data_IF_037862868343
#
_entry.id   IF_037862868343
#
_cell.length_a   1.000
_cell.length_b   1.000
_cell.length_c   1.000
_cell.angle_alpha   90.00
_cell.angle_beta   90.00
_cell.angle_gamma   90.00
#
_symmetry.space_group_name_H-M   'P 1'
#
loop_
_entity.id
_entity.type
_entity.pdbx_description
1 polymer ?
#
# COMPACT_ATOMS: atom_id res chain seq x y z
N UNK A 1 1.16 -9.35 -41.14
CA UNK A 1 0.40 -8.41 -40.66
C UNK A 1 0.20 -8.43 -39.56
N UNK A 2 -0.03 -8.62 -38.64
CA UNK A 2 -0.69 -9.34 -36.58
C UNK A 2 -1.18 -8.29 -36.69
N UNK A 3 -2.97 -8.93 -37.00
CA UNK A 3 -4.07 -7.91 -36.50
C UNK A 3 -4.09 -7.83 -34.94
N UNK A 4 -3.95 -7.21 -34.20
CA UNK A 4 -4.20 -6.65 -32.78
C UNK A 4 -6.09 -6.68 -32.89
N UNK A 5 -6.42 -7.55 -32.18
CA UNK A 5 -7.53 -7.54 -31.54
C UNK A 5 -7.62 -6.38 -30.19
N UNK A 6 -8.93 -5.39 -30.33
CA UNK A 6 -8.90 -4.38 -29.71
C UNK A 6 -9.89 -4.75 -28.95
N UNK A 7 -9.34 -5.97 -27.77
CA UNK A 7 -10.77 -5.90 -26.65
C UNK A 7 -11.38 -4.86 -26.92
N UNK A 8 -12.69 -4.89 -26.47
CA UNK A 8 -13.64 -3.71 -25.88
C UNK A 8 -13.78 -4.26 -24.85
N UNK A 9 -13.33 -3.44 -23.65
CA UNK A 9 -13.34 -4.03 -22.08
C UNK A 9 -14.88 -3.53 -21.84
N UNK A 10 -15.79 -4.63 -22.27
CA UNK A 10 -17.04 -4.23 -21.50
C UNK A 10 -16.81 -4.16 -19.74
N UNK A 11 -16.99 -2.60 -19.43
CA UNK A 11 -17.22 -2.31 -17.81
C UNK A 11 -18.69 -3.28 -17.59
N UNK A 12 -18.43 -4.32 -17.08
CA UNK A 12 -19.34 -4.69 -16.33
C UNK A 12 -19.26 -3.97 -15.14
N UNK A 13 -20.57 -2.91 -15.00
CA UNK A 13 -20.84 -2.59 -14.04
C UNK A 13 -20.97 -2.97 -12.56
N UNK A 14 -19.90 -3.66 -11.85
CA UNK A 14 -19.41 -3.75 -10.66
C UNK A 14 -20.48 -3.57 -10.11
N UNK A 15 -21.44 -4.66 -9.11
CA UNK A 15 -22.26 -4.61 -8.32
C UNK A 15 -21.35 -2.94 -6.92
N UNK A 16 -22.06 -2.57 -6.95
CA UNK A 16 -21.63 -1.55 -5.92
C UNK A 16 -21.30 -1.78 -4.49
N UNK A 17 -19.78 -2.12 -4.11
CA UNK A 17 -19.48 -2.35 -3.18
C UNK A 17 -19.78 -0.67 -1.96
N UNK A 18 -20.16 -1.73 -1.14
CA UNK A 18 -21.13 -1.00 0.16
C UNK A 18 -19.93 -0.43 1.09
N UNK A 19 -20.31 0.64 1.78
CA UNK A 19 -19.42 1.08 2.82
C UNK A 19 -19.51 -0.38 4.13
N UNK A 20 -20.37 -1.12 3.82
CA UNK A 20 -20.51 -2.05 5.06
C UNK A 20 -19.20 -3.54 4.57
N UNK A 21 -19.61 -3.51 3.24
CA UNK A 21 -18.60 -4.55 2.85
C UNK A 21 -16.78 -4.13 2.54
N UNK A 22 -16.82 -2.83 2.48
CA UNK A 22 -15.74 -2.12 2.98
C UNK A 22 -15.04 -2.73 4.60
N UNK A 23 -16.06 -2.24 5.40
CA UNK A 23 -15.74 -2.53 6.81
C UNK A 23 -15.56 -3.78 7.02
N UNK A 24 -16.31 -4.99 6.49
CA UNK A 24 -16.22 -5.98 6.76
C UNK A 24 -14.55 -6.64 6.31
N UNK A 25 -14.57 -5.68 4.93
CA UNK A 25 -13.26 -6.49 4.14
C UNK A 25 -11.90 -6.29 5.30
N UNK A 26 -11.86 -4.83 5.57
CA UNK A 26 -10.72 -4.57 6.79
C UNK A 26 -10.74 -5.27 7.34
N UNK A 27 -12.07 -5.87 9.05
CA UNK A 27 -12.07 -6.61 10.25
C UNK A 27 -11.40 -8.03 9.68
N UNK A 28 -11.82 -8.64 8.51
CA UNK A 28 -11.14 -9.47 7.77
C UNK A 28 -9.58 -9.64 7.73
N UNK A 29 -9.09 -8.44 7.13
CA UNK A 29 -8.03 -8.02 6.91
C UNK A 29 -7.18 -7.84 8.44
N UNK A 30 -7.73 -7.25 9.25
CA UNK A 30 -7.50 -7.47 10.60
C UNK A 30 -7.29 -8.80 11.53
N UNK A 31 -8.27 -9.44 11.56
CA UNK A 31 -8.14 -10.84 12.14
C UNK A 31 -7.39 -11.32 11.62
N UNK A 32 -7.15 -11.43 10.00
CA UNK A 32 -6.05 -11.79 9.55
C UNK A 32 -4.54 -11.60 9.97
N UNK A 33 -4.18 -10.52 10.33
CA UNK A 33 -2.89 -9.83 10.92
C UNK A 33 -2.88 -9.94 11.93
N UNK A 34 -3.60 -10.18 13.16
CA UNK A 34 -4.14 -11.06 14.52
C UNK A 34 -3.58 -12.00 14.51
N UNK A 35 -4.08 -13.12 13.74
CA UNK A 35 -3.42 -14.75 13.59
C UNK A 35 -2.52 -15.28 13.03
N UNK A 36 -1.51 -13.91 12.32
CA UNK A 36 0.05 -14.02 11.81
C UNK A 36 0.20 -13.74 13.11
N UNK A 37 0.15 -12.38 13.48
CA UNK A 37 0.97 -12.27 14.83
C UNK A 37 0.86 -13.14 16.17
N UNK A 38 -0.45 -13.81 16.09
CA UNK A 38 -0.71 -14.75 17.53
C UNK A 38 0.22 -15.93 16.69
N UNK A 39 0.28 -16.42 15.98
CA UNK A 39 1.13 -17.38 15.45
C UNK A 39 2.90 -17.34 15.68
N UNK A 40 3.34 -16.33 15.23
CA UNK A 40 4.66 -15.28 14.92
C UNK A 40 5.17 -15.43 16.30
N UNK A 41 4.42 -14.59 17.17
CA UNK A 41 4.43 -14.54 18.93
C UNK A 41 4.83 -15.63 19.35
N UNK A 42 4.02 -16.65 19.54
CA UNK A 42 3.86 -18.04 19.98
C UNK A 42 5.65 -19.03 19.86
N UNK A 43 6.14 -18.45 18.30
CA UNK A 43 7.30 -19.07 18.32
C UNK A 43 8.48 -18.57 18.48
N UNK A 44 8.36 -17.37 19.23
CA UNK A 44 9.41 -16.25 19.97
C UNK A 44 9.47 -15.09 20.66
N UNK A 45 8.44 -15.52 21.69
CA UNK A 45 8.45 -14.87 22.95
C UNK A 45 9.26 -15.25 24.23
N UNK A 46 10.52 -15.25 23.89
CA UNK A 46 11.58 -15.51 24.19
C UNK A 46 12.91 -14.61 24.49
N UNK A 47 13.46 -13.48 23.58
CA UNK A 47 13.83 -12.69 23.56
C UNK A 47 13.96 -11.59 22.80
N UNK A 48 13.62 -10.07 22.65
CA UNK A 48 13.78 -9.15 21.90
C UNK A 48 12.11 -9.05 21.16
N UNK A 49 11.97 -7.77 20.88
CA UNK A 49 10.59 -7.33 19.86
C UNK A 49 10.89 -7.46 18.72
N UNK A 50 11.05 -8.95 17.86
CA UNK A 50 11.03 -9.47 16.60
C UNK A 50 10.78 -8.39 15.73
N UNK A 51 11.46 -7.45 15.11
CA UNK A 51 11.03 -6.50 13.57
C UNK A 51 9.55 -7.10 13.14
N UNK A 52 9.61 -8.50 13.09
CA UNK A 52 8.51 -8.76 12.27
C UNK A 52 6.94 -8.61 13.29
N UNK A 53 6.70 -8.56 14.46
CA UNK A 53 6.18 -8.17 15.25
C UNK A 53 5.82 -6.68 15.55
N UNK A 54 6.32 -6.06 15.06
CA UNK A 54 6.51 -4.66 15.38
C UNK A 54 5.95 -3.86 14.23
N UNK A 55 6.39 -4.47 12.80
CA UNK A 55 5.39 -4.16 11.81
C UNK A 55 3.86 -4.76 11.63
N UNK A 56 3.48 -5.69 12.39
CA UNK A 56 2.20 -6.47 11.95
C UNK A 56 1.65 -5.81 13.01
N UNK A 57 2.14 -5.67 14.16
CA UNK A 57 1.82 -4.12 15.26
C UNK A 57 1.45 -3.04 14.28
N UNK A 58 2.26 -2.72 13.64
CA UNK A 58 2.24 -1.26 12.93
C UNK A 58 0.84 -1.06 11.79
N UNK A 59 0.84 -2.67 11.30
CA UNK A 59 -0.21 -2.94 10.00
C UNK A 59 -1.67 -2.89 11.11
N UNK A 60 -1.79 -3.71 12.23
CA UNK A 60 -2.80 -3.66 13.49
C UNK A 60 -3.43 -2.03 13.46
N UNK A 61 -2.19 -1.46 13.95
CA UNK A 61 -2.33 0.06 14.42
C UNK A 61 -2.80 0.56 13.16
N UNK A 62 -2.61 0.76 12.45
CA UNK A 62 -2.99 1.06 10.97
C UNK A 62 -4.38 1.13 10.55
N UNK A 63 -4.56 -0.34 10.35
CA UNK A 63 -6.08 -0.87 10.12
C UNK A 63 -7.07 -0.20 11.34
N UNK A 64 -6.85 -0.71 12.48
CA UNK A 64 -7.82 -0.08 13.35
C UNK A 64 -7.80 1.98 13.47
N UNK A 65 -6.71 2.21 13.23
CA UNK A 65 -6.73 3.74 12.95
C UNK A 65 -7.72 4.46 11.72
N UNK A 66 -7.65 3.53 10.45
CA UNK A 66 -8.33 3.33 9.03
C UNK A 66 -10.11 3.18 9.63
N UNK A 67 -10.12 2.07 10.46
CA UNK A 67 -11.41 1.54 10.67
C UNK A 67 -12.28 2.36 11.61
N UNK A 68 -11.42 3.50 12.70
CA UNK A 68 -11.95 4.52 13.36
C UNK A 68 -12.24 5.36 12.63
N UNK A 69 -11.05 5.96 11.54
CA UNK A 69 -11.82 6.87 10.75
C UNK A 69 -12.57 7.05 9.62
N UNK A 70 -12.89 5.47 9.45
CA UNK A 70 -13.79 4.90 8.27
C UNK A 70 -15.21 5.29 9.43
N UNK A 71 -15.17 4.78 10.69
CA UNK A 71 -16.17 4.75 11.48
C UNK A 71 -17.11 5.93 12.15
N UNK A 72 -15.94 7.27 12.41
CA UNK A 72 -16.13 8.58 12.24
C UNK A 72 -16.78 9.47 11.28
N UNK A 73 -16.27 8.85 9.82
CA UNK A 73 -17.21 9.36 8.35
C UNK A 73 -18.69 8.59 8.36
N UNK A 74 -18.63 7.27 8.83
CA UNK A 74 -20.06 6.89 9.08
C UNK A 74 -20.57 7.56 9.99
N UNK A 75 -20.53 7.80 11.17
CA UNK A 75 -21.09 8.83 12.20
C UNK A 75 -21.55 10.18 10.95
N UNK A 76 -20.44 10.58 10.59
CA UNK A 76 -20.06 11.85 9.84
C UNK A 76 -21.19 11.63 8.58
N UNK A 77 -21.66 10.68 8.37
CA UNK A 77 -22.62 10.68 7.12
C UNK A 77 -24.03 10.55 7.15
N UNK A 78 -24.18 10.27 8.68
CA UNK A 78 -25.36 10.17 8.89
C UNK A 78 -25.72 11.71 9.42
N UNK A 79 -24.53 12.85 10.00
CA UNK A 79 -24.68 14.26 10.45
C UNK A 79 -24.24 14.65 9.66
N UNK A 80 -24.19 14.69 8.18
CA UNK A 80 -24.23 15.37 6.74
C UNK A 80 -24.90 14.96 6.05
N UNK A 81 -25.95 14.76 6.32
CA UNK A 81 -27.47 14.57 5.96
C UNK A 81 -28.29 15.52 7.00
N UNK A 82 -27.77 15.99 8.16
CA UNK A 82 -28.36 16.62 8.99
C UNK A 82 -28.21 18.21 8.95
N UNK A 83 -28.62 19.01 8.20
CA UNK A 83 -28.53 20.35 7.98
C UNK A 83 -28.55 21.21 9.16
N UNK A 84 -29.17 21.20 10.31
CA UNK A 84 -28.79 21.72 11.63
C UNK A 84 -27.42 21.88 11.98
N UNK A 85 -27.44 20.19 12.34
CA UNK A 85 -25.30 20.03 12.16
C UNK A 85 -24.68 20.79 11.74
N UNK A 86 -24.76 21.02 10.49
CA UNK A 86 -23.63 21.39 9.10
C UNK A 86 -23.85 22.94 9.59
N UNK A 87 -25.43 23.37 9.83
CA UNK A 87 -25.28 25.04 9.74
C UNK A 87 -24.55 25.35 11.18
N UNK A 88 -24.87 24.76 12.17
CA UNK A 88 -23.97 24.90 13.31
C UNK A 88 -22.41 25.01 13.50
N UNK A 89 -21.96 23.74 12.38
CA UNK A 89 -20.30 24.32 12.07
C UNK A 89 -19.65 24.68 11.18
N UNK A 90 -20.43 25.22 10.09
CA UNK A 90 -20.58 26.05 9.24
C UNK A 90 -21.43 26.82 8.63
N UNK A 91 -21.39 28.44 9.61
CA UNK A 91 -22.38 29.18 9.42
C UNK A 91 -22.41 29.93 8.43
N UNK A 92 -21.43 30.07 7.85
CA UNK A 92 -21.17 31.17 6.68
C UNK A 92 -21.96 30.16 5.71
N UNK A 93 -21.84 29.41 5.41
CA UNK A 93 -22.87 28.41 4.31
C UNK A 93 -24.07 28.36 4.35
N UNK A 94 -25.08 28.76 5.53
CA UNK A 94 -26.48 28.29 5.97
C UNK A 94 -27.12 28.16 5.03
N UNK A 95 -26.98 29.90 4.05
CA UNK A 95 -28.01 29.98 2.76
C UNK A 95 -27.50 29.24 1.41
N UNK A 96 -26.30 28.43 1.50
CA UNK A 96 -26.06 27.76 0.62
C UNK A 96 -26.57 26.23 0.83
N UNK A 97 -26.65 25.72 2.02
CA UNK A 97 -27.31 24.03 2.72
C UNK A 97 -28.91 24.52 2.40
N UNK A 98 -29.07 25.51 2.44
CA UNK A 98 -30.86 25.91 2.13
C UNK A 98 -31.38 25.75 0.80
N UNK A 99 -30.64 26.69 0.09
CA UNK A 99 -30.70 26.18 -1.29
C UNK A 99 -30.65 25.24 -2.40
N UNK A 100 -29.30 23.87 -1.93
CA UNK A 100 -29.50 23.05 -2.53
C UNK A 100 -30.24 21.85 -1.83
N UNK A 101 -31.20 21.52 -2.57
CA UNK A 101 -32.41 20.63 -2.94
C UNK A 101 -31.77 18.86 -3.13
N UNK A 102 -30.32 19.33 -3.07
CA UNK A 102 -29.44 17.48 -3.05
C UNK A 102 -28.15 17.96 -2.23
N UNK A 103 -28.05 18.73 -1.06
CA UNK A 103 -27.04 18.35 -0.24
C UNK A 103 -26.92 16.54 -0.10
N UNK A 104 -27.35 15.94 -0.54
CA UNK A 104 -27.30 14.62 -0.23
C UNK A 104 -26.04 14.29 -1.27
N UNK A 105 -26.58 14.65 -1.81
CA UNK A 105 -25.36 14.28 -3.47
C UNK A 105 -24.12 15.29 -3.70
N UNK A 106 -24.32 16.04 -3.05
CA UNK A 106 -23.00 17.29 -2.51
C UNK A 106 -22.21 16.50 -1.25
N UNK A 107 -22.62 15.80 -0.26
CA UNK A 107 -21.66 15.52 0.79
C UNK A 107 -21.76 13.79 0.18
N UNK A 108 -22.35 13.15 -0.18
CA UNK A 108 -21.93 11.92 -1.30
C UNK A 108 -20.74 12.33 -1.92
N UNK A 109 -20.47 13.22 -2.75
CA UNK A 109 -19.62 13.37 -3.79
C UNK A 109 -18.21 13.58 -3.00
N UNK A 110 -18.36 14.38 -2.14
CA UNK A 110 -17.27 15.07 -0.83
C UNK A 110 -16.55 14.19 -0.16
N UNK A 111 -17.82 13.16 0.79
CA UNK A 111 -17.38 11.82 0.99
C UNK A 111 -16.87 11.07 0.73
N UNK A 112 -17.22 10.57 -0.86
CA UNK A 112 -16.62 10.05 -2.02
C UNK A 112 -14.96 9.96 -2.32
N UNK A 113 -14.75 11.55 -2.29
CA UNK A 113 -13.27 12.22 -2.67
C UNK A 113 -12.67 11.96 -1.28
N UNK A 114 -13.14 12.52 0.01
CA UNK A 114 -12.45 12.40 1.34
C UNK A 114 -12.23 10.45 1.45
N UNK A 115 -13.17 10.05 1.45
CA UNK A 115 -12.97 8.41 1.57
C UNK A 115 -11.69 7.85 0.44
N UNK A 116 -11.91 8.38 -0.77
CA UNK A 116 -10.88 7.92 -1.85
C UNK A 116 -9.50 8.20 -1.16
N UNK A 117 -9.11 9.70 -0.72
CA UNK A 117 -7.93 10.22 -0.25
C UNK A 117 -7.61 9.51 0.75
N UNK A 118 -8.30 9.27 2.47
CA UNK A 118 -7.90 8.34 3.34
C UNK A 118 -7.60 6.76 2.59
N UNK A 119 -8.38 6.10 1.32
CA UNK A 119 -7.92 4.93 0.95
C UNK A 119 -6.45 5.21 0.56
N UNK A 120 -6.30 6.16 -0.45
CA UNK A 120 -4.90 6.42 -1.23
C UNK A 120 -3.82 6.45 0.13
N UNK A 121 -4.08 7.48 1.32
CA UNK A 121 -3.17 7.37 2.27
C UNK A 121 -2.97 5.93 2.94
N UNK A 122 -4.07 4.96 3.17
CA UNK A 122 -3.51 4.42 3.67
C UNK A 122 -2.74 3.19 2.90
N UNK A 123 -3.10 2.85 1.54
CA UNK A 123 -2.36 2.36 0.27
C UNK A 123 -0.79 2.37 0.45
N UNK A 124 -0.86 3.88 0.91
CA UNK A 124 0.78 4.66 0.30
C UNK A 124 1.35 4.53 1.85
N UNK A 125 0.71 4.26 2.97
CA UNK A 125 1.25 4.06 4.68
C UNK A 125 1.91 2.37 4.56
N UNK A 126 0.58 1.46 3.95
CA UNK A 126 0.90 0.33 3.81
C UNK A 126 2.20 -0.28 2.92
N UNK A 127 2.43 0.17 1.83
CA UNK A 127 3.20 0.16 0.98
C UNK A 127 4.98 0.91 1.63
N UNK A 128 4.64 1.99 1.91
CA UNK A 128 5.45 2.73 2.79
C UNK A 128 6.46 1.80 3.91
N UNK A 129 5.68 1.18 4.81
CA UNK A 129 5.90 0.39 6.06
C UNK A 129 6.38 -0.98 5.28
N UNK A 130 5.55 -1.31 4.03
CA UNK A 130 6.34 -2.86 3.62
C UNK A 130 8.01 -2.19 3.41
N UNK A 131 8.07 -1.04 2.66
CA UNK A 131 8.95 -0.57 2.07
C UNK A 131 10.40 -0.71 3.10
N UNK A 132 9.88 -0.03 4.06
CA UNK A 132 10.71 0.45 5.49
C UNK A 132 11.16 -1.38 5.98
N UNK A 133 10.25 -2.40 6.31
CA UNK A 133 10.31 -3.67 6.53
C UNK A 133 11.49 -4.10 5.93
N UNK A 134 11.24 -4.40 4.53
CA UNK A 134 12.29 -4.93 3.95
C UNK A 134 13.77 -4.28 3.75
N UNK A 135 13.35 -3.27 3.91
CA UNK A 135 14.62 -2.61 4.13
C UNK A 135 15.73 -2.75 5.52
N UNK A 136 14.97 -3.08 6.23
CA UNK A 136 15.27 -3.37 7.88
C UNK A 136 15.83 -5.20 7.69
N UNK A 137 15.26 -5.73 7.06
CA UNK A 137 15.82 -7.26 6.54
C UNK A 137 16.84 -7.16 5.59
N UNK A 138 17.07 -6.14 4.90
CA UNK A 138 18.30 -6.41 3.82
C UNK A 138 19.06 -5.96 4.81
N UNK A 139 19.11 -4.28 5.78
CA UNK A 139 20.39 -4.06 6.58
C UNK A 139 20.62 -5.67 7.60
N UNK A 140 19.75 -6.48 7.64
CA UNK A 140 20.13 -7.71 8.77
C UNK A 140 20.61 -8.95 8.13
N UNK A 141 20.67 -9.16 6.48
CA UNK A 141 21.03 -10.26 6.04
C UNK A 141 22.76 -9.38 5.31
N UNK A 142 23.57 -9.90 6.15
CA UNK A 142 25.29 -9.76 5.73
C UNK A 142 25.41 -10.25 4.40
N UNK A 143 26.18 -9.00 3.60
CA UNK A 143 26.35 -9.60 2.17
C UNK A 143 26.14 -9.60 1.04
N UNK A 144 24.74 -9.21 1.18
CA UNK A 144 23.60 -9.70 0.39
C UNK A 144 24.38 -8.80 -0.99
N UNK A 145 24.27 -9.14 -2.42
CA UNK A 145 24.61 -8.91 -3.06
C UNK A 145 24.24 -7.80 -3.91
N UNK A 146 24.53 -6.11 -4.14
CA UNK A 146 24.09 -5.22 -5.22
C UNK A 146 23.72 -5.62 -6.62
N UNK A 147 22.69 -5.61 -7.26
CA UNK A 147 22.87 -6.01 -8.80
C UNK A 147 22.67 -4.94 -9.57
N UNK A 148 23.27 -4.41 -9.25
CA UNK A 148 23.87 -3.14 -9.53
C UNK A 148 24.63 -1.73 -9.43
N UNK A 149 25.95 -3.07 -8.52
CA UNK A 149 27.07 -2.60 -8.29
C UNK A 149 27.97 -2.41 -9.64
N UNK A 150 29.05 -1.59 -9.49
CA UNK A 150 29.72 -1.65 -10.47
C UNK A 150 31.25 -1.07 -9.86
N UNK A 151 32.27 -2.12 -10.46
CA UNK A 151 33.59 -1.96 -9.40
C UNK A 151 34.29 -0.53 -9.67
N UNK A 152 33.96 0.01 -10.92
CA UNK A 152 34.46 1.36 -11.71
C UNK A 152 34.05 2.41 -10.77
N UNK A 153 32.76 2.34 -10.12
CA UNK A 153 31.99 3.34 -9.74
C UNK A 153 32.79 3.35 -7.92
N UNK A 154 33.34 4.38 -7.49
CA UNK A 154 33.96 4.82 -5.98
C UNK A 154 32.46 5.14 -5.05
N UNK A 155 31.28 4.81 -5.98
CA UNK A 155 29.91 5.44 -4.88
C UNK A 155 29.53 3.80 -5.14
N UNK A 156 29.68 2.67 -5.61
CA UNK A 156 28.92 1.99 -5.69
C UNK A 156 29.26 0.57 -4.58
N UNK A 157 28.57 0.33 -3.78
CA UNK A 157 28.79 -0.46 -2.55
C UNK A 157 28.52 -1.92 -3.41
N UNK A 158 29.52 -3.38 -3.55
CA UNK A 158 29.38 -4.05 -4.00
C UNK A 158 27.65 -5.30 -3.10
N UNK A 159 27.69 -4.74 -1.71
CA UNK A 159 26.71 -4.96 -1.20
C UNK A 159 25.23 -3.93 -0.79
N UNK A 160 24.06 -4.59 -0.90
CA UNK A 160 23.07 -3.85 0.16
C UNK A 160 23.11 -3.78 1.01
N UNK A 161 22.96 -2.00 1.65
CA UNK A 161 23.05 -1.57 3.19
C UNK A 161 21.48 -1.08 3.10
N UNK A 162 20.53 -1.41 2.51
CA UNK A 162 18.89 -0.85 2.65
C UNK A 162 18.23 0.75 2.33
N UNK A 163 19.60 1.37 1.76
CA UNK A 163 19.45 2.60 1.58
C UNK A 163 19.23 2.92 -0.27
N UNK A 164 19.19 1.53 -0.68
CA UNK A 164 19.31 1.76 -2.13
C UNK A 164 18.05 1.89 -3.09
N UNK A 165 17.58 2.70 -4.47
CA UNK A 165 16.33 2.81 -4.69
C UNK A 165 15.75 1.13 -4.47
N UNK A 166 14.52 1.59 -4.34
CA UNK A 166 13.65 -0.42 -4.10
C UNK A 166 13.84 -0.83 -4.91
N UNK A 167 13.75 -0.65 -6.66
CA UNK A 167 14.14 -1.54 -7.80
C UNK A 167 15.59 -2.28 -7.21
N UNK A 168 16.64 -1.97 -6.55
CA UNK A 168 17.73 -2.75 -6.15
C UNK A 168 17.67 -3.36 -5.37
N UNK A 169 16.77 -3.11 -4.04
CA UNK A 169 16.19 -4.24 -2.81
C UNK A 169 15.47 -5.17 -3.86
N UNK A 170 14.76 -5.21 -4.26
CA UNK A 170 13.44 -5.96 -5.15
C UNK A 170 14.65 -7.17 -6.05
N UNK A 171 15.25 -6.33 -6.78
CA UNK A 171 16.72 -7.24 -7.51
C UNK A 171 17.35 -8.52 -6.91
N UNK A 172 18.00 -7.86 -5.66
CA UNK A 172 19.07 -8.19 -4.56
C UNK A 172 18.57 -9.19 -3.67
N UNK A 173 17.15 -8.91 -3.13
CA UNK A 173 16.52 -9.60 -2.22
C UNK A 173 15.40 -10.62 -2.49
N UNK A 174 14.49 -9.67 -3.10
CA UNK A 174 13.72 -11.35 -4.00
C UNK A 174 13.91 -12.14 -5.05
N UNK A 175 14.52 -11.64 -6.14
CA UNK A 175 15.00 -12.49 -7.38
C UNK A 175 16.50 -13.36 -7.11
N UNK A 176 17.23 -12.40 -6.79
CA UNK A 176 18.69 -13.22 -6.50
C UNK A 176 18.86 -14.10 -5.41
N UNK A 177 18.28 -13.41 -4.24
CA UNK A 177 18.72 -14.09 -2.51
C UNK A 177 17.83 -14.91 -2.19
N UNK A 178 16.28 -14.57 -2.26
CA UNK A 178 15.15 -15.47 -2.06
C UNK A 178 14.60 -16.17 -3.14
N UNK A 179 14.84 -15.94 -4.23
CA UNK A 179 14.83 -16.72 -5.90
C UNK A 179 13.29 -16.62 -5.82
N UNK A 180 12.32 -15.43 -5.70
CA UNK A 180 11.21 -15.51 -5.52
C UNK A 180 10.75 -15.36 -7.45
N UNK A 181 9.96 -15.71 -7.40
CA UNK A 181 9.46 -16.02 -8.83
C UNK A 181 8.89 -13.84 -9.34
N UNK A 182 8.71 -13.33 -10.65
CA UNK A 182 8.11 -12.98 -11.25
C UNK A 182 6.56 -12.17 -10.63
N UNK A 183 6.26 -13.48 -10.64
CA UNK A 183 4.63 -13.37 -10.09
C UNK A 183 4.17 -13.09 -8.86
N UNK A 184 5.63 -12.99 -7.71
CA UNK A 184 5.14 -13.13 -6.29
C UNK A 184 5.77 -11.78 -5.80
N UNK A 185 6.27 -10.80 -6.55
CA UNK A 185 6.15 -9.83 -6.46
C UNK A 185 5.97 -8.92 -7.54
N UNK A 186 5.44 -8.95 -8.54
CA UNK A 186 4.74 -8.12 -9.60
C UNK A 186 4.28 -6.84 -9.36
N UNK A 187 3.02 -7.24 -7.71
CA UNK A 187 2.48 -6.24 -7.26
C UNK A 187 3.09 -4.90 -6.78
N UNK A 188 4.60 -5.46 -6.37
CA UNK A 188 5.38 -4.22 -6.35
C UNK A 188 5.75 -3.17 -7.21
N UNK A 189 5.75 -3.64 -8.59
CA UNK A 189 5.58 -3.04 -10.17
C UNK A 189 4.58 -2.12 -9.94
N UNK A 190 3.38 -2.53 -9.88
CA UNK A 190 2.35 -1.75 -9.95
C UNK A 190 1.98 -0.91 -8.71
N UNK A 191 2.36 -0.86 -7.44
CA UNK A 191 2.34 -0.11 -6.53
C UNK A 191 3.20 0.79 -6.47
N UNK A 192 4.69 0.75 -7.20
CA UNK A 192 5.39 2.16 -7.80
C UNK A 192 4.92 2.94 -8.69
N UNK A 193 4.41 2.76 -9.18
CA UNK A 193 3.76 3.22 -10.23
C UNK A 193 2.15 4.01 -10.07
N UNK A 194 1.37 3.06 -8.84
CA UNK A 194 0.10 3.83 -8.21
C UNK A 194 0.91 4.96 -7.64
N UNK A 195 1.99 4.64 -6.49
CA UNK A 195 2.51 5.39 -5.80
C UNK A 195 2.89 7.19 -6.19
N UNK A 196 3.17 6.75 -7.58
CA UNK A 196 3.87 8.14 -8.44
C UNK A 196 2.41 9.06 -8.71
N UNK A 197 1.13 8.22 -9.36
CA UNK A 197 0.16 8.94 -9.49
C UNK A 197 -0.54 9.77 -8.21
N UNK A 198 -0.16 9.07 -7.33
CA UNK A 198 -0.61 9.78 -5.85
C UNK A 198 -0.09 10.71 -5.66
N UNK A 199 1.39 10.83 -5.70
CA UNK A 199 2.24 11.94 -5.35
C UNK A 199 1.99 12.98 -6.68
N UNK A 200 1.56 12.73 -7.65
CA UNK A 200 1.22 13.89 -8.67
C UNK A 200 -0.34 13.98 -9.18
N UNK A 201 -1.10 14.15 -8.00
CA UNK A 201 -2.15 14.37 -8.53
C UNK A 201 -3.03 13.50 -9.29
N UNK A 202 -2.77 12.21 -9.10
CA UNK A 202 -3.16 11.38 -10.08
C UNK A 202 -2.53 11.07 -11.25
N UNK A 203 -1.61 11.55 -11.79
CA UNK A 203 -0.79 11.70 -13.19
C UNK A 203 0.43 10.90 -12.91
N UNK A 204 0.62 10.37 -14.03
CA UNK A 204 1.84 9.10 -13.86
C UNK A 204 2.89 9.95 -14.27
N UNK A 205 4.04 9.59 -14.16
CA UNK A 205 5.59 10.44 -14.72
C UNK A 205 6.55 9.32 -14.16
N UNK A 206 7.11 8.76 -15.60
CA UNK A 206 8.23 8.30 -15.82
C UNK A 206 9.34 9.27 -15.85
N UNK A 207 10.40 8.06 -14.89
CA UNK A 207 11.51 8.89 -15.28
C UNK A 207 12.14 9.33 -16.25
N UNK A 208 12.25 8.30 -17.68
CA UNK A 208 12.23 8.18 -18.67
C UNK A 208 11.53 9.09 -19.90
N UNK A 209 10.18 9.55 -19.46
CA UNK A 209 9.31 10.33 -20.30
C UNK A 209 8.82 9.44 -21.22
N UNK A 210 8.89 7.84 -20.71
CA UNK A 210 8.09 6.76 -21.61
C UNK A 210 6.54 6.18 -21.30
N UNK A 211 5.71 5.21 -21.74
CA UNK A 211 5.23 4.91 -21.01
C UNK A 211 5.45 3.64 -20.75
N UNK A 212 4.66 2.89 -19.58
CA UNK A 212 5.47 1.70 -18.79
C UNK A 212 3.94 0.40 -19.12
N UNK A 213 4.25 -0.04 -18.81
CA UNK A 213 3.35 -1.12 -18.91
C UNK A 213 3.25 -2.37 -17.52
N UNK A 214 2.94 -2.81 -16.97
CA UNK A 214 2.80 -3.36 -16.04
C UNK A 214 1.90 -4.54 -15.73
N UNK A 215 1.91 -5.60 -15.91
CA UNK A 215 1.05 -6.92 -15.58
C UNK A 215 0.98 -6.80 -14.00
N UNK A 216 -0.44 -7.33 -13.61
CA UNK A 216 -0.77 -7.51 -12.56
C UNK A 216 -1.85 -8.58 -12.74
N UNK A 217 -1.87 -9.96 -11.93
CA UNK A 217 -2.83 -10.47 -11.82
C UNK A 217 -3.36 -10.73 -13.14
N UNK A 218 -2.35 -11.52 -14.24
CA UNK A 218 -2.36 -11.70 -15.43
C UNK A 218 -3.77 -10.23 -16.84
N UNK A 219 -3.41 -8.77 -16.14
CA UNK A 219 -4.37 -8.06 -16.50
C UNK A 219 -3.24 -7.28 -17.11
N UNK A 220 -2.96 -6.35 -17.86
CA UNK A 220 -1.62 -5.48 -18.28
C UNK A 220 -1.99 -4.19 -18.13
N UNK A 221 -1.84 -3.08 -17.58
CA UNK A 221 -2.32 -1.97 -17.15
C UNK A 221 -1.00 -0.74 -17.89
N UNK A 222 -1.82 -0.17 -18.33
CA UNK A 222 -0.82 0.63 -19.38
C UNK A 222 -0.66 2.38 -18.66
N UNK A 223 0.71 2.68 -18.16
CA UNK A 223 0.42 4.19 -17.70
C UNK A 223 1.25 5.11 -18.47
N UNK A 224 0.63 6.15 -19.44
CA UNK A 224 0.82 6.73 -19.85
C UNK A 224 1.89 7.85 -19.46
N UNK A 225 2.59 8.42 -19.79
CA UNK A 225 3.27 9.58 -19.15
C UNK A 225 2.61 10.97 -19.43
N UNK A 226 2.92 11.55 -18.32
CA UNK A 226 2.31 12.86 -18.39
C UNK A 226 0.51 12.34 -18.18
N UNK A 227 0.21 11.39 -17.84
CA UNK A 227 -1.70 11.29 -17.86
C UNK A 227 -2.43 10.50 -16.67
N UNK A 228 -3.56 11.07 -16.24
CA UNK A 228 -4.11 10.42 -15.33
C UNK A 228 -5.08 8.98 -15.21
N UNK A 229 -4.65 8.21 -14.10
CA UNK A 229 -5.11 6.84 -14.61
C UNK A 229 -6.46 6.87 -14.47
N UNK A 230 -7.00 6.10 -15.13
CA UNK A 230 -8.61 5.29 -14.78
C UNK A 230 -8.94 4.13 -14.27
N UNK A 231 -8.02 3.19 -14.16
CA UNK A 231 -8.25 1.94 -13.46
C UNK A 231 -7.93 1.65 -12.01
N UNK A 232 -7.79 2.74 -11.22
CA UNK A 232 -7.28 2.50 -9.77
C UNK A 232 -8.48 2.29 -9.12
N UNK A 233 -9.61 1.12 -9.66
CA UNK A 233 -10.94 1.27 -8.39
C UNK A 233 -10.66 -0.04 -7.48
N UNK A 234 -11.19 0.36 -6.37
CA UNK A 234 -11.84 0.19 -4.87
C UNK A 234 -11.26 -1.41 -4.99
N UNK A 235 -12.00 -2.83 -5.90
CA UNK A 235 -11.27 -3.74 -5.96
C UNK A 235 -10.07 -4.14 -6.00
N UNK A 236 -9.14 -3.48 -7.33
CA UNK A 236 -7.83 -3.21 -7.67
C UNK A 236 -7.23 -3.00 -6.04
N UNK A 237 -7.45 -1.73 -5.33
CA UNK A 237 -6.62 -1.78 -4.26
C UNK A 237 -6.82 -2.77 -3.36
N UNK A 238 -7.63 -3.72 -3.28
CA UNK A 238 -8.11 -4.29 -2.27
C UNK A 238 -6.90 -5.56 -2.43
N UNK A 239 -6.74 -5.91 -3.42
CA UNK A 239 -6.35 -7.44 -3.98
C UNK A 239 -5.03 -6.91 -4.36
N UNK A 240 -4.15 -5.86 -4.04
CA UNK A 240 -2.97 -5.19 -4.44
C UNK A 240 -2.81 -5.34 -2.53
N UNK A 241 -3.64 -4.90 -1.59
CA UNK A 241 -3.15 -5.04 -0.15
C UNK A 241 -2.88 -6.48 0.00
N UNK A 242 -3.52 -7.54 -0.15
CA UNK A 242 -3.27 -9.07 -0.27
C UNK A 242 -2.60 -9.77 -0.21
N UNK A 243 -1.90 -9.39 -2.07
CA UNK A 243 -0.95 -9.82 -2.09
C UNK A 243 0.48 -8.94 -1.92
N UNK A 244 0.41 -7.89 -1.25
CA UNK A 244 1.80 -7.38 -0.81
C UNK A 244 1.38 -8.47 0.44
N UNK A 245 0.54 -8.19 1.70
CA UNK A 245 0.52 -8.98 2.72
C UNK A 245 1.21 -10.51 2.23
N UNK A 246 0.32 -11.54 1.36
CA UNK A 246 0.78 -12.57 0.82
C UNK A 246 2.52 -12.40 0.80
N UNK A 247 3.10 -11.57 -0.34
CA UNK A 247 4.36 -11.23 -0.85
C UNK A 247 5.11 -11.36 0.79
N UNK A 248 4.92 -10.41 1.45
CA UNK A 248 5.51 -10.01 3.12
C UNK A 248 5.64 -11.38 3.82
N UNK A 249 4.41 -12.21 3.80
CA UNK A 249 4.61 -13.25 4.53
C UNK A 249 5.15 -14.53 4.36
N UNK A 250 5.43 -14.57 2.38
CA UNK A 250 6.92 -15.39 1.77
C UNK A 250 8.00 -15.22 2.73
N UNK A 251 7.92 -13.48 2.54
CA UNK A 251 9.25 -13.31 3.07
C UNK A 251 9.71 -13.69 4.94
N UNK A 252 9.07 -13.11 5.52
CA UNK A 252 9.03 -13.98 6.52
C UNK A 252 9.33 -15.20 7.05
N UNK A 253 8.28 -16.19 5.93
CA UNK A 253 8.40 -16.97 6.16
C UNK A 253 9.63 -17.75 5.71
N UNK A 254 10.18 -17.29 4.75
CA UNK A 254 11.40 -17.97 3.35
C UNK A 254 12.63 -18.59 4.44
N UNK A 255 13.03 -19.36 4.12
CA UNK A 255 14.06 -20.29 5.12
C UNK A 255 15.27 -19.57 5.31
N UNK A 256 15.68 -18.89 4.56
CA UNK A 256 16.87 -17.57 4.17
C UNK A 256 16.45 -16.54 5.58
N UNK A 257 15.46 -16.37 5.12
CA UNK A 257 14.89 -15.01 6.55
C UNK A 257 14.89 -15.68 7.82
N UNK A 258 14.22 -16.93 7.80
CA UNK A 258 14.15 -17.33 9.39
C UNK A 258 14.79 -17.65 9.59
N UNK A 259 16.62 -17.55 8.90
CA UNK A 259 17.65 -18.29 9.94
C UNK A 259 18.25 -16.82 10.73
N UNK A 260 17.60 -15.38 10.44
CA UNK A 260 18.48 -14.17 10.76
C UNK A 260 17.86 -14.23 12.51
N UNK A 261 19.30 -14.30 12.74
CA UNK A 261 19.27 -14.38 14.58
C UNK A 261 19.18 -12.93 15.21
N UNK A 262 19.61 -12.13 14.12
CA UNK A 262 19.99 -10.74 14.90
C UNK A 262 19.28 -9.45 13.76
N UNK A 263 18.20 -8.73 13.98
CA UNK A 263 18.00 -7.90 13.43
C UNK A 263 18.33 -6.21 14.00
N UNK A 264 19.27 -5.84 13.00
CA UNK A 264 19.39 -4.78 13.28
C UNK A 264 18.50 -3.25 13.54
N UNK A 265 17.83 -2.99 14.02
CA UNK A 265 16.83 -1.82 14.06
C UNK A 265 17.87 -0.81 14.33
N UNK A 266 18.59 -0.19 13.37
CA UNK A 266 18.93 1.50 13.79
C UNK A 266 17.93 2.33 13.69
N UNK A 267 16.81 2.36 14.30
CA UNK A 267 15.66 2.97 14.30
C UNK A 267 15.11 2.83 15.34
N UNK A 268 15.55 1.36 16.51
CA UNK A 268 15.54 1.58 17.84
C UNK A 268 16.25 1.91 18.65
N UNK A 269 17.59 2.56 18.48
CA UNK A 269 18.47 3.12 19.19
C UNK A 269 18.41 4.64 19.31
N UNK A 270 16.58 5.14 19.95
CA UNK A 270 16.65 6.02 20.07
C UNK A 270 16.65 6.18 21.27
N UNK A 271 17.87 6.74 21.81
CA UNK A 271 18.09 7.00 23.36
C UNK A 271 17.76 8.42 23.54
N UNK A 272 16.24 8.47 24.35
CA UNK A 272 15.52 9.59 24.95
C UNK A 272 16.70 10.15 25.87
N UNK A 273 17.51 11.60 25.42
CA UNK A 273 17.81 12.37 26.61
C UNK A 273 16.94 12.63 27.32
#
# INVERSE_FOLDING_TARGET
MINQETKTINIITSESVTVQDMINSIIELDNHVINVLEETAVDKLHRNKDSRILFLKNIHDINVNTIIQFSFQTESQNKLTDKDWLKKRLPHLSSSIDSHSDISKYAFHKNRHIFNQILDNLILNYFFEFETKVRNIVRSIKNLENPYYNPKSKKSNPYLNGSEPFGAIRKGLFENHLNLTNEDYEVIGIYSAIRNTIHNSGFYFSPDSKNSNYTYRTINYVFEHGKPISFFAMEMKFNMMKDLLTLFENIINHNKVKKIEKVNDLSAEVEFQ
#
